data_IF_148979171177
#
_entry.id   IF_148979171177
#
_cell.length_a   1.000
_cell.length_b   1.000
_cell.length_c   1.000
_cell.angle_alpha   90.00
_cell.angle_beta   90.00
_cell.angle_gamma   90.00
#
_symmetry.space_group_name_H-M   'P 1'
#
loop_
_entity.id
_entity.type
_entity.pdbx_description
1 polymer ?
#
# COMPACT_ATOMS: atom_id res chain seq x y z
N UNK A 1 25.86 25.53 19.45
CA UNK A 1 24.78 25.17 20.82
C UNK A 1 25.47 25.09 22.43
N UNK A 2 25.06 25.79 22.82
CA UNK A 2 25.37 26.33 24.62
C UNK A 2 24.71 25.12 25.24
N UNK A 3 25.39 25.15 26.13
CA UNK A 3 25.28 23.75 27.23
C UNK A 3 23.84 23.85 27.56
N UNK A 4 23.44 25.31 28.04
CA UNK A 4 21.79 25.35 28.24
C UNK A 4 21.34 24.76 27.32
N UNK A 5 21.53 25.39 25.87
CA UNK A 5 20.56 25.44 24.62
C UNK A 5 20.24 23.75 24.85
N UNK A 6 21.50 23.04 24.71
CA UNK A 6 21.82 21.21 24.54
C UNK A 6 20.43 21.03 25.41
N UNK A 7 20.46 21.10 26.80
CA UNK A 7 19.43 20.72 27.96
C UNK A 7 17.73 20.69 27.57
N UNK A 8 17.98 22.12 27.38
CA UNK A 8 16.55 22.76 26.55
C UNK A 8 16.12 22.11 25.46
N UNK A 9 17.08 21.79 24.80
CA UNK A 9 16.13 20.79 23.57
C UNK A 9 16.35 19.38 23.92
N UNK A 10 17.25 18.59 24.86
CA UNK A 10 16.98 17.12 25.64
C UNK A 10 15.66 17.23 26.05
N UNK A 11 15.25 18.40 27.05
CA UNK A 11 13.97 18.12 27.88
C UNK A 11 12.87 18.04 27.02
N UNK A 12 13.00 19.00 25.89
CA UNK A 12 12.03 19.37 24.82
C UNK A 12 11.98 17.66 24.00
N UNK A 13 12.93 17.35 23.62
CA UNK A 13 12.65 15.73 22.93
C UNK A 13 12.16 15.16 24.13
N UNK A 14 12.58 14.84 25.19
CA UNK A 14 12.17 13.95 26.30
C UNK A 14 10.30 14.41 26.60
N UNK A 15 10.06 15.47 26.66
CA UNK A 15 8.53 16.38 26.54
C UNK A 15 8.42 15.13 25.52
N UNK A 16 7.86 15.26 24.59
CA UNK A 16 8.10 14.82 23.44
C UNK A 16 7.97 13.30 23.50
N UNK A 17 8.71 12.51 23.87
CA UNK A 17 8.58 10.98 24.03
C UNK A 17 7.66 11.03 25.72
N UNK A 18 7.60 11.20 26.04
CA UNK A 18 6.74 10.77 27.60
C UNK A 18 5.20 11.16 26.76
N UNK A 19 5.60 12.25 25.89
CA UNK A 19 3.63 12.48 25.25
C UNK A 19 3.30 11.61 24.12
N UNK A 20 4.78 10.63 23.75
CA UNK A 20 4.13 9.42 22.62
C UNK A 20 4.02 10.08 21.33
N UNK A 21 4.93 11.75 21.45
CA UNK A 21 4.78 12.26 20.07
C UNK A 21 5.27 11.60 18.84
N UNK A 22 4.60 11.61 17.75
CA UNK A 22 5.50 10.53 16.12
C UNK A 22 6.87 11.39 15.99
N UNK A 23 7.05 12.37 15.98
CA UNK A 23 7.71 13.46 15.78
C UNK A 23 9.26 13.64 16.48
N UNK A 24 9.29 12.63 18.00
CA UNK A 24 10.22 12.41 18.77
C UNK A 24 11.56 11.75 18.01
N UNK A 25 10.84 10.30 17.85
CA UNK A 25 11.98 9.65 16.96
C UNK A 25 12.82 10.41 15.50
N UNK A 26 12.46 10.97 14.73
CA UNK A 26 13.17 11.56 13.56
C UNK A 26 13.98 12.75 14.39
N UNK A 27 13.27 13.65 14.94
CA UNK A 27 13.64 14.58 15.82
C UNK A 27 15.17 14.50 16.93
N UNK A 28 14.94 13.23 17.63
CA UNK A 28 15.78 12.88 18.51
C UNK A 28 17.02 12.36 17.36
N UNK A 29 17.10 11.53 16.78
CA UNK A 29 17.71 11.23 15.27
C UNK A 29 18.50 12.20 14.96
N UNK A 30 18.00 13.33 14.87
CA UNK A 30 18.36 14.29 13.68
C UNK A 30 19.71 15.09 14.74
N UNK A 31 19.07 15.54 15.76
CA UNK A 31 19.98 16.32 17.13
C UNK A 31 21.02 15.04 17.83
N UNK A 32 20.67 13.89 17.83
CA UNK A 32 22.29 12.92 18.39
C UNK A 32 23.17 12.81 16.77
N UNK A 33 22.80 12.86 15.63
CA UNK A 33 23.34 12.85 14.18
C UNK A 33 24.53 14.52 14.14
N UNK A 34 23.08 15.12 14.29
CA UNK A 34 24.01 16.65 13.91
C UNK A 34 24.94 16.97 15.25
N UNK A 35 25.02 16.51 16.29
CA UNK A 35 25.79 16.88 17.90
C UNK A 35 26.56 15.86 18.18
N UNK A 36 27.78 16.43 19.06
CA UNK A 36 28.52 15.74 19.70
C UNK A 36 27.72 16.07 21.21
N UNK A 37 27.08 14.70 21.91
CA UNK A 37 26.41 14.79 22.83
C UNK A 37 27.67 15.83 24.34
N UNK A 38 28.14 15.15 24.02
CA UNK A 38 29.11 15.13 25.03
C UNK A 38 29.80 16.26 25.56
N UNK A 39 30.48 16.86 23.81
CA UNK A 39 30.92 17.80 23.50
C UNK A 39 29.89 19.24 23.66
N UNK A 40 28.94 19.06 23.99
CA UNK A 40 27.57 20.11 23.85
C UNK A 40 26.78 20.33 25.46
N UNK A 41 27.66 19.16 26.23
CA UNK A 41 27.30 19.21 28.13
C UNK A 41 26.16 18.45 28.76
N UNK A 42 26.14 17.48 27.39
CA UNK A 42 24.82 16.34 28.14
C UNK A 42 25.53 15.12 29.06
N UNK A 43 25.40 15.08 30.13
CA UNK A 43 25.63 14.07 31.07
C UNK A 43 25.61 12.70 30.29
N UNK A 44 26.08 11.56 30.63
CA UNK A 44 25.90 10.50 30.43
C UNK A 44 24.67 9.23 30.52
N UNK A 45 23.97 9.78 31.57
CA UNK A 45 22.27 9.66 31.93
C UNK A 45 21.41 10.07 30.69
N UNK A 46 21.70 11.31 30.97
CA UNK A 46 20.72 12.13 29.62
C UNK A 46 21.08 11.47 28.25
N UNK A 47 22.49 11.33 27.77
CA UNK A 47 22.64 10.83 26.49
C UNK A 47 22.07 8.97 26.60
N UNK A 48 22.12 8.36 27.75
CA UNK A 48 22.17 6.83 27.63
C UNK A 48 20.20 7.00 27.65
N UNK A 49 19.42 7.99 28.55
CA UNK A 49 18.14 8.16 28.20
C UNK A 49 17.65 8.53 26.62
N UNK A 50 18.50 9.50 26.04
CA UNK A 50 17.90 9.65 24.61
C UNK A 50 17.98 8.62 24.18
N UNK A 51 18.88 7.73 23.80
CA UNK A 51 19.21 6.37 23.36
C UNK A 51 18.46 5.53 23.37
N UNK A 52 17.85 5.39 24.56
CA UNK A 52 17.09 4.18 24.87
C UNK A 52 15.10 4.78 24.64
N UNK A 53 15.25 5.79 24.78
CA UNK A 53 13.88 6.14 24.37
C UNK A 53 13.77 6.03 23.04
N UNK A 54 14.76 6.39 22.00
CA UNK A 54 14.72 6.88 20.65
C UNK A 54 14.76 5.70 19.84
N UNK A 55 15.75 3.95 20.57
CA UNK A 55 15.30 2.98 20.36
C UNK A 55 14.49 2.32 20.66
N UNK A 56 13.28 2.63 21.76
CA UNK A 56 11.99 2.07 21.81
C UNK A 56 10.96 2.84 20.95
N UNK A 57 11.18 3.86 20.73
CA UNK A 57 10.39 4.58 19.01
C UNK A 57 10.76 3.63 18.30
N UNK A 58 11.19 3.09 17.91
CA UNK A 58 11.80 2.34 16.57
C UNK A 58 11.10 0.77 16.28
N UNK A 59 10.81 0.08 18.08
CA UNK A 59 11.01 -1.09 18.01
C UNK A 59 9.42 -1.96 16.86
N UNK A 60 8.49 -1.05 16.02
CA UNK A 60 7.62 -1.62 15.32
C UNK A 60 8.26 -1.47 14.07
N UNK A 61 9.38 -0.74 13.63
CA UNK A 61 9.50 -0.92 12.07
C UNK A 61 10.62 -1.74 11.74
N UNK A 62 11.07 -2.91 10.99
CA UNK A 62 12.54 -3.43 10.54
C UNK A 62 13.30 -2.42 9.98
N UNK A 63 12.80 -2.03 9.18
CA UNK A 63 13.71 -1.15 7.65
C UNK A 63 14.57 0.31 9.01
N UNK A 64 13.92 0.28 10.18
CA UNK A 64 14.41 1.34 11.18
C UNK A 64 15.67 0.63 12.04
N UNK A 65 16.03 -0.54 12.01
CA UNK A 65 16.58 -1.59 12.85
C UNK A 65 18.28 -1.44 13.04
N UNK A 66 18.61 -0.97 11.81
CA UNK A 66 19.84 -0.14 11.56
C UNK A 66 19.94 1.15 12.76
N UNK A 67 19.43 1.39 12.94
CA UNK A 67 19.22 2.91 13.60
C UNK A 67 19.11 2.88 15.12
N UNK A 68 18.16 1.55 15.18
CA UNK A 68 17.92 1.09 16.73
C UNK A 68 19.13 0.49 17.12
N UNK A 69 19.81 -0.26 16.43
CA UNK A 69 20.98 -1.18 16.63
C UNK A 69 21.72 -0.13 17.28
N UNK A 70 22.70 1.02 16.55
CA UNK A 70 22.96 1.69 16.73
C UNK A 70 22.69 2.43 18.06
N UNK A 71 21.29 2.93 18.23
CA UNK A 71 20.94 3.64 19.54
C UNK A 71 21.42 2.58 21.09
N UNK A 72 21.15 1.21 20.31
CA UNK A 72 21.07 0.46 21.46
C UNK A 72 22.62 0.17 22.12
N UNK A 73 23.78 -0.10 21.14
CA UNK A 73 25.02 -0.21 21.48
C UNK A 73 25.42 0.59 21.66
N UNK A 74 25.35 2.25 21.66
CA UNK A 74 25.33 3.23 22.33
C UNK A 74 24.98 3.41 23.48
N UNK A 75 24.25 3.21 23.80
CA UNK A 75 23.52 2.56 25.20
C UNK A 75 24.30 1.84 26.21
N UNK A 76 24.93 0.61 25.75
CA UNK A 76 25.20 -0.21 26.49
C UNK A 76 26.26 0.23 26.21
N UNK A 77 27.54 1.26 25.43
CA UNK A 77 28.68 1.42 25.49
C UNK A 77 28.54 2.81 26.56
N UNK A 78 27.61 3.46 27.09
CA UNK A 78 27.19 4.13 28.17
C UNK A 78 26.84 3.98 28.94
N UNK A 79 26.52 3.19 29.28
CA UNK A 79 25.79 2.42 30.63
C UNK A 79 26.80 2.45 32.04
N UNK A 80 27.87 1.82 31.53
CA UNK A 80 29.02 1.66 32.72
C UNK A 80 29.42 2.75 33.45
N UNK A 81 28.94 3.90 32.64
CA UNK A 81 29.16 5.38 33.01
C UNK A 81 28.24 6.32 33.35
N UNK A 82 27.13 5.56 33.75
CA UNK A 82 25.93 5.89 34.21
C UNK A 82 25.62 5.28 35.91
N UNK A 83 24.72 6.06 36.51
CA UNK A 83 24.41 5.66 37.79
C UNK A 83 23.64 5.10 37.38
N UNK A 84 23.05 4.40 36.49
CA UNK A 84 22.01 3.09 35.88
C UNK A 84 22.49 1.94 36.14
N UNK A 85 23.69 1.73 35.98
CA UNK A 85 24.77 0.44 35.56
C UNK A 85 24.12 -0.82 36.87
N UNK A 86 23.72 -2.24 36.44
CA UNK A 86 23.13 -2.43 36.89
C UNK A 86 23.09 -3.92 35.72
N UNK A 87 23.44 -4.97 36.38
CA UNK A 87 23.90 -6.38 35.64
C UNK A 87 22.86 -7.10 35.10
N UNK A 88 21.86 -6.90 35.25
CA UNK A 88 19.82 -6.99 34.85
C UNK A 88 19.92 -5.90 33.88
N UNK A 89 19.97 -5.33 33.91
CA UNK A 89 19.89 -3.89 32.85
C UNK A 89 20.75 -4.29 31.71
N UNK A 90 22.15 -4.39 31.89
CA UNK A 90 23.42 -4.73 31.04
C UNK A 90 22.86 -6.07 30.02
N UNK A 91 22.45 -6.95 31.01
CA UNK A 91 22.14 -8.42 29.99
C UNK A 91 20.63 -8.22 29.49
N UNK A 92 20.10 -7.27 29.68
CA UNK A 92 18.33 -6.97 29.15
C UNK A 92 19.04 -6.05 27.96
N UNK A 93 20.33 -5.20 28.04
CA UNK A 93 20.89 -4.20 26.46
C UNK A 93 20.79 -5.35 25.55
N UNK A 94 21.83 -5.93 26.19
CA UNK A 94 22.30 -7.11 25.29
C UNK A 94 21.59 -8.14 24.41
N UNK A 95 20.67 -8.80 25.42
CA UNK A 95 19.11 -9.56 24.57
C UNK A 95 18.63 -8.69 23.85
N UNK A 96 18.41 -7.43 24.20
CA UNK A 96 17.88 -6.30 22.87
C UNK A 96 18.67 -6.25 21.73
N UNK A 97 19.97 -5.86 21.67
CA UNK A 97 20.83 -6.05 20.73
C UNK A 97 20.73 -6.91 19.94
N UNK A 98 21.09 -8.17 20.29
CA UNK A 98 20.90 -10.00 19.80
C UNK A 98 19.75 -10.04 18.80
N UNK A 99 18.42 -10.00 19.72
CA UNK A 99 17.19 -9.87 19.19
C UNK A 99 17.13 -8.84 17.83
N UNK A 100 17.48 -7.67 18.13
CA UNK A 100 17.29 -6.72 17.11
C UNK A 100 18.18 -6.86 15.67
N UNK A 101 19.69 -7.65 16.14
CA UNK A 101 19.95 -7.72 15.10
C UNK A 101 19.65 -9.44 14.37
N UNK A 102 19.22 -9.95 15.07
CA UNK A 102 18.51 -11.55 14.55
C UNK A 102 17.39 -10.93 13.50
N UNK A 103 16.56 -9.92 13.80
CA UNK A 103 15.29 -9.89 13.44
C UNK A 103 15.84 -8.99 11.98
N UNK A 104 17.07 -7.95 11.63
CA UNK A 104 17.32 -7.06 11.23
C UNK A 104 17.70 -8.08 9.42
N UNK A 105 18.81 -9.17 10.52
CA UNK A 105 19.13 -10.32 9.23
C UNK A 105 18.19 -11.04 8.61
N UNK A 106 16.59 -11.37 9.62
CA UNK A 106 15.99 -12.06 8.94
C UNK A 106 15.13 -10.91 7.78
N UNK A 107 14.73 -9.67 8.12
CA UNK A 107 14.66 -8.65 7.14
C UNK A 107 15.73 -8.64 5.89
N UNK A 108 16.64 -8.85 6.23
CA UNK A 108 17.89 -8.29 4.87
C UNK A 108 18.31 -9.63 4.21
N UNK A 109 17.88 -10.74 5.04
CA UNK A 109 17.26 -11.75 4.16
C UNK A 109 16.14 -11.86 3.34
N UNK A 110 14.99 -11.52 3.46
CA UNK A 110 13.87 -11.27 2.99
C UNK A 110 14.28 -10.33 1.66
N UNK A 111 14.99 -9.38 2.07
CA UNK A 111 15.45 -8.30 1.38
C UNK A 111 16.62 -8.15 0.01
N UNK A 112 17.46 -10.18 0.53
CA UNK A 112 18.52 -10.49 -0.53
C UNK A 112 17.69 -10.84 -2.09
N UNK A 113 17.96 -10.70 -2.91
CA UNK A 113 17.36 -10.94 -4.09
C UNK A 113 18.52 -12.04 -4.64
N UNK A 114 17.30 -13.65 -5.07
CA UNK A 114 18.07 -14.63 -5.82
C UNK A 114 18.83 -14.44 -7.01
N UNK A 115 19.69 -14.67 -7.71
CA UNK A 115 19.65 -14.51 -8.73
C UNK A 115 18.96 -14.88 -9.74
N UNK A 116 18.41 -14.15 -10.85
CA UNK A 116 17.05 -14.25 -11.86
C UNK A 116 17.35 -16.13 -12.55
N UNK A 117 15.84 -16.31 -11.91
CA UNK A 117 15.82 -17.81 -12.82
C UNK A 117 15.13 -17.45 -14.28
N UNK A 118 14.83 -19.04 -14.81
CA UNK A 118 14.69 -18.74 -16.67
C UNK A 118 13.35 -17.89 -16.60
N UNK A 119 13.12 -16.76 -17.58
CA UNK A 119 12.04 -16.37 -17.62
C UNK A 119 11.03 -16.77 -18.78
N UNK A 120 11.08 -18.37 -18.30
CA UNK A 120 9.88 -19.11 -18.99
C UNK A 120 9.20 -19.41 -18.23
N UNK A 121 9.24 -19.23 -16.80
CA UNK A 121 8.34 -19.73 -15.73
C UNK A 121 7.89 -18.47 -14.88
N UNK A 122 7.60 -17.41 -15.34
CA UNK A 122 7.42 -16.93 -13.94
C UNK A 122 5.55 -17.02 -13.75
N UNK A 123 5.76 -16.80 -12.63
CA UNK A 123 4.33 -16.97 -11.63
C UNK A 123 3.64 -15.94 -11.21
N UNK A 124 2.74 -15.51 -10.78
CA UNK A 124 2.22 -14.38 -9.99
C UNK A 124 1.44 -15.74 -9.51
N UNK A 125 1.61 -15.44 -7.72
CA UNK A 125 0.74 -16.32 -7.07
C UNK A 125 -0.32 -15.63 -6.16
N UNK A 126 -1.29 -15.83 -6.35
CA UNK A 126 -2.23 -15.07 -5.46
C UNK A 126 -2.87 -15.64 -4.21
N UNK A 127 -2.66 -15.01 -2.69
CA UNK A 127 -3.02 -15.47 -1.62
C UNK A 127 -4.80 -14.25 -1.40
N UNK A 128 -6.11 -14.46 -1.32
CA UNK A 128 -6.64 -13.98 -1.10
C UNK A 128 -8.51 -15.04 -0.62
N UNK A 129 -8.81 -14.61 0.59
CA UNK A 129 -10.19 -15.04 0.98
C UNK A 129 -11.14 -15.10 -0.06
N UNK A 130 -10.82 -14.62 -1.29
CA UNK A 130 -11.86 -14.93 -2.28
C UNK A 130 -11.46 -15.38 -3.68
N UNK A 131 -10.60 -16.00 -3.87
CA UNK A 131 -9.74 -16.64 -4.74
C UNK A 131 -11.10 -16.91 -6.26
N UNK A 132 -12.16 -17.42 -5.91
CA UNK A 132 -12.99 -17.58 -7.47
C UNK A 132 -13.13 -16.28 -7.48
N UNK A 133 -14.05 -15.42 -7.07
CA UNK A 133 -14.12 -14.15 -7.07
C UNK A 133 -12.95 -13.26 -8.17
N UNK A 134 -11.78 -12.90 -6.98
CA UNK A 134 -11.24 -12.04 -7.62
C UNK A 134 -10.25 -12.72 -9.12
N UNK A 135 -10.07 -14.07 -9.06
CA UNK A 135 -9.14 -14.96 -10.13
C UNK A 135 -10.02 -15.15 -11.70
N UNK A 136 -11.24 -15.35 -11.53
CA UNK A 136 -12.24 -15.67 -12.25
C UNK A 136 -13.33 -14.76 -12.60
N UNK A 137 -14.42 -14.74 -11.56
CA UNK A 137 -15.47 -13.93 -11.63
C UNK A 137 -15.49 -12.40 -12.27
N UNK A 138 -14.76 -11.75 -11.21
CA UNK A 138 -14.34 -10.33 -11.54
C UNK A 138 -13.26 -10.08 -12.58
N UNK A 139 -12.90 -10.76 -13.42
CA UNK A 139 -11.94 -10.71 -14.56
C UNK A 139 -13.20 -10.98 -15.86
N UNK A 140 -14.45 -11.74 -15.73
CA UNK A 140 -15.34 -12.09 -16.67
C UNK A 140 -16.08 -9.90 -16.24
N UNK A 141 -16.37 -9.80 -15.47
CA UNK A 141 -17.10 -8.81 -15.14
C UNK A 141 -16.73 -7.49 -15.74
N UNK A 142 -15.16 -7.79 -15.25
CA UNK A 142 -14.32 -6.12 -16.18
C UNK A 142 -14.42 -6.46 -17.74
N UNK A 143 -14.44 -7.65 -18.19
CA UNK A 143 -14.51 -7.86 -19.76
C UNK A 143 -16.13 -7.39 -20.37
N UNK A 144 -16.81 -7.81 -19.20
CA UNK A 144 -18.18 -7.29 -19.81
C UNK A 144 -18.43 -5.73 -19.30
N UNK A 145 -18.05 -5.35 -18.43
CA UNK A 145 -17.95 -3.90 -18.25
C UNK A 145 -17.58 -2.86 -19.83
N UNK A 146 -16.35 -2.97 -19.84
CA UNK A 146 -15.87 -2.89 -21.21
C UNK A 146 -16.55 -2.57 -22.45
N UNK A 147 -17.06 -3.89 -22.36
CA UNK A 147 -17.66 -3.99 -23.47
C UNK A 147 -18.74 -3.33 -23.58
N UNK A 148 -20.07 -3.48 -22.68
CA UNK A 148 -20.83 -2.48 -22.04
C UNK A 148 -20.52 -0.76 -22.74
N UNK A 149 -19.69 -0.99 -21.92
CA UNK A 149 -18.81 0.96 -22.10
C UNK A 149 -18.53 1.63 -23.42
N UNK A 150 -17.75 0.45 -23.86
CA UNK A 150 -17.57 0.91 -26.17
C UNK A 150 -18.85 0.25 -26.42
N UNK A 151 -19.55 -0.25 -25.51
CA UNK A 151 -21.21 -0.80 -26.82
C UNK A 151 -20.63 -1.52 -28.33
N UNK A 152 -19.80 -2.41 -27.74
CA UNK A 152 -19.36 -3.29 -28.82
C UNK A 152 -19.69 -4.79 -28.58
N UNK A 153 -21.01 -5.10 -29.56
CA UNK A 153 -21.24 -6.60 -29.36
C UNK A 153 -20.52 -7.68 -29.38
N UNK A 154 -20.63 -8.69 -28.96
CA UNK A 154 -20.11 -9.91 -29.08
C UNK A 154 -19.76 -10.56 -30.92
N UNK A 155 -20.97 -10.28 -31.35
CA UNK A 155 -20.76 -10.62 -32.69
C UNK A 155 -19.73 -9.71 -33.36
N UNK A 156 -19.47 -8.31 -32.94
CA UNK A 156 -18.34 -7.54 -33.98
C UNK A 156 -17.33 -7.72 -32.92
N UNK A 157 -17.16 -7.90 -31.82
CA UNK A 157 -16.19 -8.02 -31.25
C UNK A 157 -15.47 -9.29 -32.54
N UNK A 158 -16.26 -10.80 -32.61
CA UNK A 158 -15.82 -11.57 -33.22
C UNK A 158 -15.36 -11.35 -33.95
N UNK A 159 -16.15 -10.50 -35.22
CA UNK A 159 -15.95 -10.70 -36.60
C UNK A 159 -14.82 -9.53 -36.58
N UNK A 160 -14.16 -8.91 -35.99
CA UNK A 160 -13.05 -7.67 -35.95
C UNK A 160 -11.84 -8.14 -35.18
N UNK A 161 -12.01 -9.62 -34.50
CA UNK A 161 -10.97 -10.15 -33.67
C UNK A 161 -10.35 -10.39 -34.82
N UNK A 162 -8.71 -10.57 -35.31
CA UNK A 162 -7.77 -10.72 -36.27
C UNK A 162 -7.14 -12.25 -35.27
N UNK A 163 -7.05 -12.49 -34.23
CA UNK A 163 -6.29 -13.66 -33.74
C UNK A 163 -7.25 -14.89 -33.97
N UNK A 164 -6.22 -16.20 -34.29
CA UNK A 164 -6.75 -17.94 -34.38
C UNK A 164 -6.00 -18.13 -35.75
N UNK A 165 -7.70 -18.79 -36.43
CA UNK A 165 -7.19 -19.32 -38.08
C UNK A 165 -7.66 -18.25 -38.77
N UNK A 166 -6.68 -18.19 -40.13
CA UNK A 166 -6.97 -17.77 -41.18
C UNK A 166 -8.14 -17.04 -41.40
N UNK A 167 -8.92 -16.08 -41.60
CA UNK A 167 -10.01 -15.52 -41.70
C UNK A 167 -10.53 -15.18 -43.20
N UNK A 168 -11.34 -15.64 -43.75
CA UNK A 168 -11.64 -15.39 -44.84
C UNK A 168 -11.83 -13.84 -45.69
N UNK A 169 -11.68 -13.47 -46.25
CA UNK A 169 -11.80 -12.86 -47.39
C UNK A 169 -13.28 -11.50 -47.55
N UNK A 170 -14.32 -11.61 -46.46
CA UNK A 170 -15.42 -10.86 -46.11
C UNK A 170 -15.44 -9.78 -46.62
N UNK A 171 -15.57 -8.61 -47.45
CA UNK A 171 -15.41 -6.97 -48.06
C UNK A 171 -17.01 -6.86 -48.00
N UNK A 172 -18.19 -8.03 -47.50
CA UNK A 172 -19.34 -7.35 -47.52
C UNK A 172 -20.40 -7.40 -46.39
N UNK A 173 -19.08 -7.70 -45.29
CA UNK A 173 -19.49 -7.84 -44.17
C UNK A 173 -19.75 -6.79 -43.26
N UNK A 174 -20.75 -5.99 -43.10
CA UNK A 174 -21.59 -4.61 -42.24
C UNK A 174 -20.98 -4.59 -41.28
N UNK A 175 -20.58 -5.98 -40.55
CA UNK A 175 -20.63 -6.24 -39.06
C UNK A 175 -19.09 -5.83 -38.83
N UNK A 176 -18.06 -6.00 -39.51
CA UNK A 176 -17.02 -5.60 -39.78
C UNK A 176 -16.47 -4.49 -39.63
N UNK A 177 -17.61 -3.53 -40.73
CA UNK A 177 -17.04 -1.96 -41.25
C UNK A 177 -17.65 -1.10 -39.83
N UNK A 178 -18.79 -1.69 -39.00
CA UNK A 178 -19.13 -0.85 -38.26
C UNK A 178 -17.74 -0.08 -37.15
N UNK A 179 -18.15 0.73 -36.81
CA UNK A 179 -16.69 1.63 -35.71
C UNK A 179 -17.36 1.68 -34.65
N UNK A 180 -16.72 1.40 -33.25
CA UNK A 180 -16.53 1.46 -32.16
C UNK A 180 -15.87 2.59 -31.91
N UNK A 181 -16.06 3.81 -31.59
CA UNK A 181 -15.52 4.94 -30.46
C UNK A 181 -14.99 4.23 -29.88
N UNK A 182 -13.15 4.13 -29.31
CA UNK A 182 -12.88 4.04 -28.59
C UNK A 182 -12.75 2.25 -27.72
N UNK A 183 -13.27 1.39 -28.89
CA UNK A 183 -13.33 -0.13 -29.02
C UNK A 183 -11.89 -0.55 -30.25
N UNK A 184 -11.48 -0.01 -30.31
CA UNK A 184 -10.07 -0.38 -31.18
C UNK A 184 -9.79 -1.53 -30.89
N UNK A 185 -9.49 -2.91 -31.19
CA UNK A 185 -8.78 -3.73 -30.67
C UNK A 185 -7.83 -4.32 -30.06
N UNK A 186 -6.17 -3.29 -30.36
CA UNK A 186 -5.74 -3.10 -29.35
C UNK A 186 -5.93 -2.60 -27.59
N UNK A 187 -6.22 -1.59 -28.36
CA UNK A 187 -7.21 -0.99 -26.53
C UNK A 187 -8.18 -2.03 -26.01
N UNK A 188 -8.97 -2.62 -27.05
CA UNK A 188 -10.25 -3.15 -26.19
C UNK A 188 -8.80 -4.84 -25.71
N UNK A 189 -7.85 -4.79 -26.55
CA UNK A 189 -7.35 -6.17 -25.40
C UNK A 189 -6.66 -6.22 -24.86
N UNK A 190 -5.78 -4.72 -24.43
CA UNK A 190 -5.22 -4.70 -23.59
C UNK A 190 -6.33 -4.17 -22.60
N UNK A 191 -7.38 -3.47 -22.18
CA UNK A 191 -8.69 -3.91 -21.12
C UNK A 191 -9.01 -4.91 -20.55
N UNK A 192 -9.26 -5.68 -21.57
CA UNK A 192 -9.91 -7.42 -21.14
C UNK A 192 -9.09 -8.20 -21.00
N UNK A 193 -7.68 -8.23 -21.28
CA UNK A 193 -6.36 -9.48 -20.66
C UNK A 193 -5.92 -8.33 -19.57
N UNK A 194 -6.31 -7.16 -19.16
CA UNK A 194 -5.54 -7.00 -17.75
C UNK A 194 -6.31 -7.82 -16.77
N UNK A 195 -5.78 -7.48 -15.89
CA UNK A 195 -6.19 -8.14 -14.01
C UNK A 195 -6.84 -7.38 -13.52
N UNK A 196 -7.41 -7.00 -13.17
CA UNK A 196 -8.85 -6.03 -12.82
C UNK A 196 -9.20 -6.41 -11.49
N UNK A 197 -9.05 -5.02 -10.47
CA UNK A 197 -9.66 -5.58 -8.99
C UNK A 197 -10.86 -4.86 -9.04
N UNK A 198 -12.01 -4.99 -8.79
CA UNK A 198 -13.23 -4.90 -8.38
C UNK A 198 -14.24 -5.42 -7.25
N UNK A 199 -15.00 -4.35 -6.51
CA UNK A 199 -15.61 -4.67 -5.35
C UNK A 199 -17.36 -5.43 -5.77
N UNK A 200 -17.32 -6.56 -4.98
CA UNK A 200 -18.95 -7.26 -4.75
C UNK A 200 -19.97 -6.38 -4.55
N UNK A 201 -19.90 -5.26 -4.11
CA UNK A 201 -20.39 -4.30 -3.33
C UNK A 201 -20.20 -2.47 -3.67
N UNK A 202 -20.89 -1.82 -3.47
CA UNK A 202 -20.63 -0.48 -3.78
C UNK A 202 -19.53 0.16 -3.00
N UNK A 203 -19.18 1.61 -3.22
CA UNK A 203 -18.32 2.42 -2.55
C UNK A 203 -18.54 3.72 -2.48
N UNK A 204 -18.99 4.26 -1.64
CA UNK A 204 -19.16 5.78 -1.57
C UNK A 204 -17.87 6.44 -0.46
N UNK A 205 -17.67 7.14 -1.16
CA UNK A 205 -16.43 8.28 -0.54
C UNK A 205 -17.15 9.49 -0.28
N UNK A 206 -17.21 10.49 0.59
CA UNK A 206 -18.04 11.79 1.06
C UNK A 206 -16.82 12.50 1.50
N UNK A 207 -17.59 13.67 1.60
CA UNK A 207 -17.22 15.05 2.67
C UNK A 207 -17.98 15.75 3.60
N UNK A 208 -19.45 14.71 3.06
CA UNK A 208 -20.21 15.13 4.73
C UNK A 208 -21.22 13.52 4.84
N UNK A 209 -21.23 13.45 5.90
CA UNK A 209 -21.89 12.28 6.61
C UNK A 209 -23.66 12.08 6.12
N UNK A 210 -23.68 12.58 5.27
CA UNK A 210 -24.42 12.51 4.66
C UNK A 210 -25.03 11.12 3.80
N UNK A 211 -26.27 10.32 4.07
CA UNK A 211 -26.88 8.74 2.65
C UNK A 211 -26.00 8.25 2.75
N UNK A 212 -25.25 7.59 3.85
CA UNK A 212 -24.56 6.71 3.92
C UNK A 212 -25.08 5.15 3.01
N UNK A 213 -24.10 4.30 2.69
CA UNK A 213 -24.65 3.07 1.75
C UNK A 213 -24.81 2.05 3.54
N UNK A 214 -25.71 1.16 3.54
CA UNK A 214 -26.31 0.64 4.24
C UNK A 214 -25.64 -0.70 5.40
N UNK A 215 -24.18 -0.90 4.65
CA UNK A 215 -23.66 -1.94 5.53
C UNK A 215 -22.69 -1.43 6.67
N UNK A 216 -21.97 -0.11 6.33
CA UNK A 216 -21.40 0.83 7.26
C UNK A 216 -20.34 1.74 6.69
N UNK A 217 -20.38 2.44 8.05
CA UNK A 217 -19.16 3.69 7.85
C UNK A 217 -17.80 3.66 8.03
N UNK A 218 -16.81 4.16 8.03
CA UNK A 218 -15.43 4.70 8.33
C UNK A 218 -15.29 6.17 8.09
N UNK A 219 -14.64 6.96 9.39
CA UNK A 219 -14.14 8.73 9.06
C UNK A 219 -13.08 8.56 9.36
N UNK A 220 -12.40 9.24 8.28
CA UNK A 220 -11.01 9.72 8.23
C UNK A 220 -11.26 11.05 8.24
N UNK A 221 -10.12 11.87 9.40
CA UNK A 221 -9.46 13.12 8.64
C UNK A 221 -8.23 12.83 7.97
N UNK A 222 -8.17 13.51 6.51
CA UNK A 222 -7.34 13.49 5.92
C UNK A 222 -7.13 14.79 4.96
N UNK A 223 -5.47 14.89 5.05
CA UNK A 223 -4.95 16.35 4.36
C UNK A 223 -3.73 16.03 4.05
N UNK A 224 -2.97 16.95 2.81
CA UNK A 224 -1.77 16.70 2.54
C UNK A 224 -0.77 16.39 3.59
N UNK A 225 0.04 14.95 3.59
CA UNK A 225 0.83 14.54 4.85
C UNK A 225 0.59 13.88 5.90
N UNK A 226 -0.79 14.33 6.35
CA UNK A 226 -1.43 13.49 7.42
C UNK A 226 -2.88 13.32 7.50
N UNK A 227 -3.08 12.16 8.03
CA UNK A 227 -4.50 11.50 7.46
C UNK A 227 -4.70 10.45 9.42
N UNK A 228 -5.62 10.24 9.76
CA UNK A 228 -5.95 9.80 11.13
C UNK A 228 -7.80 9.08 11.20
N UNK A 229 -8.06 8.15 11.68
CA UNK A 229 -8.82 7.53 11.56
C UNK A 229 -9.86 7.98 13.05
N UNK A 230 -11.09 8.37 12.56
CA UNK A 230 -12.22 8.94 13.56
C UNK A 230 -13.40 7.96 13.76
N UNK A 231 -14.06 8.43 14.44
CA UNK A 231 -15.02 7.53 14.89
C UNK A 231 -16.04 8.36 15.55
N UNK A 232 -17.81 8.40 15.11
CA UNK A 232 -18.70 9.49 15.90
C UNK A 232 -19.80 8.25 16.73
N UNK A 233 -19.47 8.79 17.76
CA UNK A 233 -20.09 8.83 19.05
C UNK A 233 -20.17 9.97 20.04
N UNK A 234 -21.63 9.53 20.48
CA UNK A 234 -22.33 10.21 21.39
C UNK A 234 -22.76 12.43 20.79
N UNK A 235 -22.71 12.15 19.79
CA UNK A 235 -23.04 13.52 18.73
C UNK A 235 -21.26 14.09 18.81
N UNK A 236 -20.42 13.22 18.63
CA UNK A 236 -18.78 14.11 18.58
C UNK A 236 -17.91 13.16 17.85
N UNK A 237 -16.97 13.58 17.00
CA UNK A 237 -15.87 12.82 16.17
C UNK A 237 -14.78 12.67 17.63
N UNK A 238 -14.30 11.25 17.85
CA UNK A 238 -13.62 10.80 18.46
C UNK A 238 -12.60 10.47 17.76
N UNK A 239 -10.92 10.33 18.37
CA UNK A 239 -10.03 9.52 17.82
C UNK A 239 -10.58 7.74 17.69
N UNK A 240 -10.00 7.37 16.72
CA UNK A 240 -10.54 5.69 16.84
C UNK A 240 -9.75 4.69 17.63
N UNK A 241 -8.57 4.77 18.04
CA UNK A 241 -7.72 4.34 18.86
C UNK A 241 -8.06 4.43 20.42
N UNK A 242 -7.68 5.85 20.74
CA UNK A 242 -7.90 6.50 22.14
C UNK A 242 -9.38 7.05 22.92
N UNK A 243 -10.27 7.39 21.56
CA UNK A 243 -11.35 7.15 22.03
C UNK A 243 -11.34 9.10 22.29
N UNK A 244 -10.46 9.91 22.46
CA UNK A 244 -10.30 11.18 22.85
C UNK A 244 -11.27 11.93 21.90
N UNK A 245 -12.42 13.02 22.36
CA UNK A 245 -12.95 13.69 21.73
C UNK A 245 -12.17 14.99 20.73
N UNK A 246 -12.48 14.80 19.96
CA UNK A 246 -12.15 16.02 18.81
C UNK A 246 -12.98 17.16 18.88
N UNK A 247 -12.63 18.36 18.92
CA UNK A 247 -13.55 19.24 18.44
C UNK A 247 -13.40 19.59 17.09
N UNK A 248 -13.52 18.65 16.02
CA UNK A 248 -14.03 19.06 14.26
C UNK A 248 -15.21 19.13 14.42
N UNK A 249 -15.63 20.09 13.25
CA UNK A 249 -16.97 20.32 12.64
C UNK A 249 -17.02 19.49 11.38
N UNK A 250 -18.55 18.74 11.79
CA UNK A 250 -18.74 17.41 10.58
C UNK A 250 -18.92 18.33 9.22
N UNK A 251 -18.64 19.41 9.14
CA UNK A 251 -18.48 20.37 7.87
C UNK A 251 -17.01 20.39 7.07
N UNK A 252 -16.10 20.01 8.30
CA UNK A 252 -14.86 19.98 7.84
C UNK A 252 -14.24 20.11 6.47
N UNK A 253 -13.49 20.47 5.59
CA UNK A 253 -13.01 19.97 4.33
C UNK A 253 -12.25 18.54 3.86
N UNK A 254 -11.64 18.31 5.32
CA UNK A 254 -10.73 17.20 5.70
C UNK A 254 -11.36 16.07 6.24
N UNK A 255 -12.65 16.13 6.28
CA UNK A 255 -13.40 14.99 7.21
C UNK A 255 -13.78 13.60 5.40
N UNK A 256 -13.45 12.06 6.06
CA UNK A 256 -13.91 11.85 5.06
C UNK A 256 -14.72 10.65 5.18
N UNK A 257 -15.70 10.55 4.78
CA UNK A 257 -16.39 9.17 5.16
C UNK A 257 -16.96 8.46 3.95
N UNK A 258 -16.37 7.32 4.38
CA UNK A 258 -16.34 6.17 3.38
C UNK A 258 -17.49 5.27 3.97
N UNK A 259 -18.00 5.05 3.06
CA UNK A 259 -19.31 3.51 3.13
C UNK A 259 -19.01 2.58 2.16
N UNK A 260 -19.82 1.49 2.88
CA UNK A 260 -20.10 0.56 1.87
C UNK A 260 -21.71 0.23 1.76
N UNK A 261 -22.15 -0.30 0.64
CA UNK A 261 -23.26 -1.07 0.52
C UNK A 261 -23.01 -3.21 1.03
N UNK A 262 -24.38 -3.44 1.15
CA UNK A 262 -24.16 -4.69 1.39
C UNK A 262 -23.36 -5.56 -0.17
N UNK A 263 -23.39 -6.68 -0.44
CA UNK A 263 -22.76 -7.42 -1.51
C UNK A 263 -24.26 -7.37 -2.24
N UNK A 264 -23.41 -6.85 -3.41
CA UNK A 264 -24.37 -6.82 -4.67
C UNK A 264 -24.35 -7.91 -6.26
N UNK A 265 -22.77 -8.51 -6.00
CA UNK A 265 -22.75 -9.08 -6.62
C UNK A 265 -23.49 -10.79 -6.32
N UNK A 266 -24.28 -10.93 -7.14
CA UNK A 266 -25.30 -12.19 -6.64
C UNK A 266 -24.45 -13.65 -6.59
N UNK A 267 -23.78 -13.60 -7.42
CA UNK A 267 -22.33 -15.06 -7.35
C UNK A 267 -20.93 -14.58 -6.57
N UNK A 268 -21.07 -13.69 -5.77
CA UNK A 268 -20.32 -13.61 -4.64
C UNK A 268 -20.90 -14.75 -3.43
N UNK A 269 -19.48 -15.46 -3.22
CA UNK A 269 -19.91 -16.40 -2.03
C UNK A 269 -18.93 -16.77 -1.32
N UNK A 270 -17.95 -15.75 -1.11
CA UNK A 270 -17.03 -15.67 0.11
C UNK A 270 -17.82 -15.10 1.55
N UNK A 271 -17.67 -16.00 2.39
CA UNK A 271 -17.96 -15.92 3.68
C UNK A 271 -17.23 -16.20 4.56
N UNK A 272 -16.27 -14.56 5.55
CA UNK A 272 -15.16 -14.59 6.16
C UNK A 272 -15.54 -15.99 7.43
N UNK A 273 -14.41 -16.45 7.82
CA UNK A 273 -14.45 -17.32 8.89
C UNK A 273 -14.39 -17.02 10.37
N UNK A 274 -14.40 -15.58 10.52
CA UNK A 274 -14.89 -15.23 11.66
C UNK A 274 -15.85 -14.24 11.93
N UNK A 275 -16.65 -14.34 11.03
CA UNK A 275 -17.95 -13.67 10.72
C UNK A 275 -18.84 -13.53 12.80
N UNK A 276 -19.23 -12.87 13.35
CA UNK A 276 -20.59 -13.18 14.27
C UNK A 276 -21.74 -13.33 14.00
N UNK A 277 -22.29 -13.95 14.89
CA UNK A 277 -23.68 -14.91 14.14
C UNK A 277 -24.84 -13.56 13.98
N UNK A 278 -24.43 -12.40 14.10
CA UNK A 278 -25.52 -11.52 14.49
C UNK A 278 -25.49 -10.32 12.95
N UNK A 279 -24.48 -10.83 12.46
CA UNK A 279 -24.25 -9.41 11.06
C UNK A 279 -25.06 -10.50 9.63
N UNK A 280 -26.09 -9.57 9.46
CA UNK A 280 -26.36 -10.08 7.58
C UNK A 280 -24.94 -10.68 6.97
N UNK A 281 -25.66 -11.46 6.21
CA UNK A 281 -24.56 -12.97 5.49
C UNK A 281 -23.67 -11.84 4.59
N UNK A 282 -24.93 -10.57 3.77
CA UNK A 282 -24.44 -9.93 2.42
C UNK A 282 -23.24 -8.18 3.08
N UNK A 283 -23.31 -8.27 4.54
CA UNK A 283 -22.59 -7.52 4.84
C UNK A 283 -21.40 -7.76 5.40
N UNK A 284 -21.54 -9.08 5.88
CA UNK A 284 -19.83 -9.50 6.23
C UNK A 284 -18.80 -9.23 5.56
N UNK A 285 -18.19 -9.60 4.31
CA UNK A 285 -17.61 -8.87 3.76
C UNK A 285 -17.60 -7.53 3.30
N UNK A 286 -18.43 -6.48 3.38
CA UNK A 286 -18.09 -5.38 3.06
C UNK A 286 -17.47 -4.64 3.96
N UNK A 287 -18.27 -5.65 5.29
CA UNK A 287 -17.64 -4.80 6.69
C UNK A 287 -15.89 -5.13 7.00
N UNK A 288 -15.92 -6.39 6.79
CA UNK A 288 -14.37 -6.39 6.94
C UNK A 288 -13.89 -6.02 6.31
N UNK A 289 -14.02 -5.82 4.47
CA UNK A 289 -13.26 -4.69 3.73
C UNK A 289 -13.15 -3.10 4.59
N UNK A 290 -13.97 -2.86 5.49
CA UNK A 290 -14.18 -1.57 5.39
C UNK A 290 -13.48 -1.32 7.23
N UNK A 291 -13.10 -2.56 7.89
CA UNK A 291 -12.88 -2.47 8.87
C UNK A 291 -11.09 -2.19 8.86
N UNK A 292 -10.67 -2.62 7.25
CA UNK A 292 -8.98 -2.77 7.12
C UNK A 292 -9.12 -1.38 6.58
N UNK A 293 -9.79 -0.72 5.86
CA UNK A 293 -9.69 0.60 5.31
C UNK A 293 -8.31 1.51 5.87
N UNK A 294 -7.56 1.98 5.57
CA UNK A 294 -6.66 3.08 6.12
C UNK A 294 -6.57 4.12 5.30
N UNK A 295 -5.85 5.48 5.33
CA UNK A 295 -5.61 6.31 5.15
C UNK A 295 -4.21 6.81 4.56
N UNK A 296 -3.79 7.34 3.57
CA UNK A 296 -2.74 7.88 2.73
C UNK A 296 -2.59 9.12 2.60
N UNK A 297 -2.60 10.02 3.33
CA UNK A 297 -2.60 11.17 2.98
C UNK A 297 -4.54 11.70 2.47
N UNK A 298 -4.08 12.40 1.69
CA UNK A 298 -4.98 12.49 0.85
C UNK A 298 -6.11 11.45 0.71
N UNK A 299 -5.52 10.10 0.12
CA UNK A 299 -6.41 8.81 -0.46
C UNK A 299 -7.08 8.31 1.12
N UNK A 300 -7.84 7.45 0.79
CA UNK A 300 -8.55 6.07 1.23
C UNK A 300 -7.11 4.76 1.00
N UNK A 301 -6.99 3.70 1.63
CA UNK A 301 -6.57 2.66 0.83
C UNK A 301 -7.63 1.71 1.23
N UNK A 302 -8.06 0.96 0.29
CA UNK A 302 -9.00 0.09 0.34
C UNK A 302 -8.18 -1.38 0.28
N UNK A 303 -8.17 -1.89 1.65
CA UNK A 303 -7.41 -3.06 1.55
C UNK A 303 -8.50 -3.98 0.78
N UNK A 304 -8.34 -4.58 -0.11
CA UNK A 304 -8.83 -6.09 -0.78
C UNK A 304 -8.45 -7.04 -0.85
N UNK A 305 -7.48 -7.35 0.46
CA UNK A 305 -7.00 -8.68 1.11
C UNK A 305 -6.79 -9.45 -0.33
N UNK A 306 -5.79 -8.70 -0.77
CA UNK A 306 -5.31 -9.22 -2.37
C UNK A 306 -4.16 -9.58 -1.85
N UNK A 307 -2.98 -10.55 -1.82
CA UNK A 307 -1.70 -10.81 -1.56
C UNK A 307 -1.39 -11.32 -3.02
N UNK A 308 0.09 -10.63 -3.76
CA UNK A 308 0.21 -11.14 -4.45
C UNK A 308 1.95 -11.67 -4.46
N UNK A 309 2.26 -12.86 -4.97
CA UNK A 309 3.52 -13.40 -4.54
C UNK A 309 4.42 -13.54 -6.13
N UNK A 310 5.34 -13.31 -5.89
CA UNK A 310 6.15 -12.95 -7.44
C UNK A 310 7.94 -12.85 -7.35
N UNK A 311 8.34 -13.70 -8.33
CA UNK A 311 9.66 -13.41 -8.14
C UNK A 311 10.18 -11.83 -8.88
N UNK A 312 10.47 -11.12 -7.78
CA UNK A 312 11.03 -9.46 -7.50
C UNK A 312 12.28 -9.50 -8.68
N UNK A 313 13.37 -10.39 -8.51
CA UNK A 313 14.61 -10.57 -9.28
C UNK A 313 13.76 -10.03 -10.86
N UNK A 314 13.14 -10.66 -11.29
CA UNK A 314 12.57 -11.02 -12.70
C UNK A 314 11.44 -9.65 -13.42
N UNK A 315 10.57 -9.49 -11.82
CA UNK A 315 8.94 -9.04 -12.20
C UNK A 315 9.08 -7.44 -11.22
N UNK A 316 8.33 -6.83 -11.83
CA UNK A 316 8.11 -5.85 -10.96
C UNK A 316 6.20 -5.66 -11.30
N UNK A 317 5.48 -5.08 -9.91
CA UNK A 317 3.83 -4.90 -10.46
C UNK A 317 3.79 -3.64 -10.73
N UNK A 318 3.38 -3.01 -11.62
CA UNK A 318 2.50 -1.69 -12.23
C UNK A 318 0.90 -1.89 -11.74
N UNK A 319 0.81 -1.13 -10.62
CA UNK A 319 -0.46 -1.08 -10.66
C UNK A 319 -1.14 0.32 -10.59
N UNK A 320 -2.22 0.72 -11.27
CA UNK A 320 -2.98 1.80 -11.94
C UNK A 320 -4.48 2.09 -11.44
N UNK A 321 -5.08 3.03 -11.30
CA UNK A 321 -6.28 3.31 -10.81
C UNK A 321 -6.75 3.34 -12.80
N UNK A 322 -8.26 2.52 -12.26
CA UNK A 322 -8.64 2.84 -13.67
C UNK A 322 -8.85 3.74 -14.61
N UNK A 323 -8.72 4.30 -15.83
CA UNK A 323 -8.68 5.06 -16.10
C UNK A 323 -10.64 6.07 -15.76
N UNK A 324 -11.34 5.10 -16.02
CA UNK A 324 -12.93 5.33 -16.12
C UNK A 324 -13.11 5.60 -14.22
N UNK A 325 -12.70 5.72 -12.80
CA UNK A 325 -12.59 6.10 -11.95
C UNK A 325 -13.26 7.63 -12.24
N UNK A 326 -12.60 8.53 -13.20
CA UNK A 326 -13.05 10.13 -13.07
C UNK A 326 -14.30 10.25 -13.25
N UNK A 327 -15.14 9.06 -14.44
CA UNK A 327 -16.36 9.39 -14.42
C UNK A 327 -17.60 8.88 -13.26
N UNK A 328 -16.80 8.32 -12.68
CA UNK A 328 -17.35 8.27 -10.95
C UNK A 328 -16.95 9.07 -9.96
N UNK A 329 -16.36 10.30 -10.02
CA UNK A 329 -15.51 11.49 -9.36
C UNK A 329 -14.35 11.28 -8.74
N UNK A 330 -14.28 9.85 -9.17
CA UNK A 330 -12.47 9.66 -8.37
C UNK A 330 -11.19 9.54 -8.67
N UNK A 331 -10.20 9.51 -8.05
CA UNK A 331 -8.71 9.50 -8.93
C UNK A 331 -8.50 8.20 -7.99
N UNK A 332 -7.85 7.40 -8.90
CA UNK A 332 -6.83 6.42 -8.18
C UNK A 332 -4.97 6.82 -7.98
N UNK A 333 -4.20 6.03 -7.23
CA UNK A 333 -2.95 6.48 -7.22
C UNK A 333 -2.20 5.28 -7.91
N UNK A 334 -1.20 5.38 -8.82
CA UNK A 334 -1.09 4.52 -9.47
C UNK A 334 0.66 4.38 -8.78
N UNK A 335 1.65 3.25 -8.80
CA UNK A 335 2.64 2.90 -8.49
C UNK A 335 3.19 1.21 -8.99
N UNK A 336 4.48 2.13 -8.81
CA UNK A 336 5.25 0.94 -9.35
C UNK A 336 5.38 -0.21 -8.31
N UNK A 337 5.41 -1.04 -7.88
CA UNK A 337 5.89 -2.04 -7.00
C UNK A 337 6.50 -2.95 -7.10
N UNK A 338 7.87 -2.48 -6.77
CA UNK A 338 8.95 -3.39 -6.95
C UNK A 338 9.72 -4.34 -6.07
N UNK A 339 9.19 -4.21 -4.52
CA UNK A 339 9.59 -5.09 -3.97
C UNK A 339 8.67 -3.83 -2.39
N UNK A 340 7.71 -4.71 -1.32
CA UNK A 340 7.35 -4.37 -0.53
C UNK A 340 6.88 -5.63 -0.03
N UNK A 341 7.26 -5.98 1.09
CA UNK A 341 7.21 -6.49 2.17
C UNK A 341 6.80 -5.37 3.23
N UNK A 342 5.41 -6.03 3.48
CA UNK A 342 4.19 -4.87 4.22
C UNK A 342 5.54 -4.29 4.91
N UNK A 343 5.49 -2.68 5.71
CA UNK A 343 5.69 -1.92 6.32
C UNK A 343 5.23 -2.68 7.85
N UNK A 344 4.60 -3.66 8.08
CA UNK A 344 3.98 -4.26 9.28
C UNK A 344 5.23 -4.86 9.78
N UNK A 345 4.59 -5.18 11.51
CA UNK A 345 5.44 -6.25 12.31
C UNK A 345 6.52 -7.11 11.67
N UNK A 346 7.26 -7.56 12.50
CA UNK A 346 8.36 -8.32 12.06
C UNK A 346 7.82 -9.90 11.85
N UNK A 347 6.72 -10.03 12.39
CA UNK A 347 5.90 -11.27 13.05
C UNK A 347 5.51 -11.70 11.51
N UNK A 348 4.85 -10.43 10.49
CA UNK A 348 4.35 -10.70 9.27
C UNK A 348 5.68 -11.35 8.88
N UNK A 349 7.06 -10.86 8.70
CA UNK A 349 7.35 -11.95 8.25
C UNK A 349 8.26 -13.22 8.46
N UNK A 350 8.45 -13.57 9.62
CA UNK A 350 8.36 -14.69 10.33
C UNK A 350 7.28 -15.94 9.69
N UNK A 351 6.32 -15.77 9.68
CA UNK A 351 5.08 -16.32 8.59
C UNK A 351 5.19 -16.68 7.31
N UNK A 352 5.74 -15.54 6.54
CA UNK A 352 6.06 -15.64 5.11
C UNK A 352 6.59 -16.38 5.06
N UNK A 353 7.28 -17.31 5.45
CA UNK A 353 8.31 -18.44 4.50
C UNK A 353 8.15 -19.71 5.35
N UNK A 354 7.03 -20.30 5.47
CA UNK A 354 6.47 -21.46 6.32
C UNK A 354 6.64 -22.64 4.84
N UNK A 355 6.22 -22.00 3.82
CA UNK A 355 5.73 -22.93 2.42
C UNK A 355 6.73 -23.31 1.76
N UNK A 356 7.52 -24.23 0.78
CA UNK A 356 8.51 -24.31 0.09
C UNK A 356 8.02 -23.66 -0.90
N UNK A 357 7.29 -23.51 -1.26
CA UNK A 357 7.08 -22.78 -2.85
C UNK A 357 7.03 -20.97 -2.63
N UNK A 358 6.75 -20.69 -1.62
CA UNK A 358 7.50 -18.90 -1.12
C UNK A 358 9.41 -18.94 -1.46
N UNK A 359 9.65 -20.03 -1.23
CA UNK A 359 11.30 -19.63 -1.54
C UNK A 359 11.38 -19.02 -2.76
N UNK A 360 12.53 -17.92 -2.64
CA UNK A 360 12.96 -16.85 -3.77
C UNK A 360 11.84 -16.15 -4.04
N UNK A 361 10.55 -16.09 -3.33
CA UNK A 361 9.63 -15.17 -4.25
C UNK A 361 9.66 -13.79 -2.86
N UNK A 362 8.69 -12.84 -3.55
CA UNK A 362 8.18 -11.44 -2.79
C UNK A 362 6.88 -11.46 -2.73
N UNK A 363 6.85 -10.62 -2.29
CA UNK A 363 5.13 -10.01 -2.04
C UNK A 363 4.75 -8.74 -1.53
N UNK A 364 3.21 -8.71 -2.56
CA UNK A 364 2.97 -7.54 -2.30
C UNK A 364 1.37 -7.63 -1.78
N UNK A 365 0.96 -6.31 -0.70
CA UNK A 365 -0.81 -6.55 -0.66
C UNK A 365 -1.38 -5.17 -1.76
N UNK A 366 -2.02 -5.89 -2.53
CA UNK A 366 -2.31 -4.67 -3.79
C UNK A 366 -3.43 -3.92 -2.74
N UNK A 367 -3.08 -2.62 -2.43
CA UNK A 367 -4.42 -2.02 -2.19
C UNK A 367 -5.01 -1.04 -2.71
N UNK A 368 -6.13 -0.92 -3.07
CA UNK A 368 -6.94 0.61 -3.50
C UNK A 368 -7.17 1.36 -3.23
N UNK A 369 -6.06 3.00 -3.73
CA UNK A 369 -5.35 4.17 -3.38
C UNK A 369 -6.41 5.26 -3.80
N UNK A 370 -7.71 5.76 -3.32
CA UNK A 370 -8.35 6.27 -4.17
C UNK A 370 -9.07 7.68 -3.54
N UNK A 371 -9.42 8.79 -4.28
CA UNK A 371 -9.25 10.24 -3.56
C UNK A 371 -10.39 10.84 -4.34
N UNK A 372 -11.21 10.98 -4.07
CA UNK A 372 -12.19 12.53 -4.43
C UNK A 372 -11.61 12.99 -5.50
N UNK A 373 -11.59 13.74 -6.57
CA UNK A 373 -11.45 14.23 -7.70
C UNK A 373 -11.52 15.95 -6.93
N UNK A 374 -10.76 16.89 -7.58
CA UNK A 374 -10.98 18.30 -7.20
C UNK A 374 -12.36 18.63 -7.25
N UNK A 375 -13.11 19.35 -6.08
CA UNK A 375 -14.42 19.51 -6.33
C UNK A 375 -15.51 18.98 -6.08
N UNK A 376 -15.15 17.76 -5.97
CA UNK A 376 -16.09 16.55 -5.74
C UNK A 376 -16.28 16.07 -4.56
N UNK A 377 -18.14 16.47 -4.57
CA UNK A 377 -18.33 16.27 -2.95
C UNK A 377 -18.49 15.02 -1.91
N UNK A 378 -19.15 14.03 -3.22
CA UNK A 378 -19.55 12.92 -3.32
C UNK A 378 -19.48 11.79 -4.61
N UNK A 379 -18.95 10.73 -4.15
CA UNK A 379 -18.47 9.56 -5.09
C UNK A 379 -18.83 8.48 -4.76
N UNK A 380 -19.58 7.78 -5.73
CA UNK A 380 -20.08 6.06 -5.30
C UNK A 380 -19.27 5.56 -6.99
N UNK A 381 -18.45 4.43 -6.43
CA UNK A 381 -17.97 3.63 -7.34
C UNK A 381 -19.14 2.15 -6.83
N UNK A 382 -20.18 1.97 -8.45
CA UNK A 382 -21.05 0.76 -8.15
C UNK A 382 -20.26 -0.47 -7.89
N UNK A 383 -20.54 -1.98 -7.41
CA UNK A 383 -20.09 -3.22 -7.61
C UNK A 383 -19.72 -3.93 -9.14
N UNK A 384 -18.74 -4.29 -8.96
CA UNK A 384 -18.42 -4.60 -10.85
C UNK A 384 -17.71 -3.47 -11.65
N UNK A 385 -17.24 -2.76 -10.62
CA UNK A 385 -16.32 -1.37 -11.79
C UNK A 385 -15.35 -2.00 -11.39
N UNK A 386 -14.47 -2.15 -12.96
CA UNK A 386 -12.59 -1.64 -12.32
C UNK A 386 -12.43 -0.69 -11.89
N UNK A 387 -11.51 -0.77 -10.85
CA UNK A 387 -11.03 0.34 -10.01
C UNK A 387 -9.18 0.52 -10.46
N UNK A 388 -9.15 -0.85 -9.81
CA UNK A 388 -7.51 -0.89 -10.56
C UNK A 388 -7.20 -2.06 -11.58
N UNK A 389 -6.04 -1.72 -11.64
CA UNK A 389 -5.29 -2.68 -12.72
C UNK A 389 -3.81 -3.71 -12.56
N UNK A 390 -4.14 -4.29 -12.21
CA UNK A 390 -2.38 -4.84 -11.84
C UNK A 390 -1.63 -5.22 -13.40
N UNK A 391 -0.59 -4.70 -13.87
CA UNK A 391 0.38 -4.89 -14.78
C UNK A 391 1.32 -6.16 -14.22
N UNK A 392 2.11 -7.20 -14.72
CA UNK A 392 3.44 -7.32 -14.60
C UNK A 392 4.15 -6.97 -15.82
N UNK A 393 5.40 -6.23 -15.60
CA UNK A 393 6.49 -5.67 -15.98
C UNK A 393 7.79 -6.02 -15.49
N UNK A 394 8.11 -6.41 -16.79
CA UNK A 394 9.76 -7.49 -16.76
C UNK A 394 10.92 -6.40 -16.23
N UNK A 395 11.33 -6.48 -14.55
CA UNK A 395 12.60 -5.33 -14.56
C UNK A 395 13.89 -5.20 -15.42
N UNK A 396 14.20 -6.60 -16.01
CA UNK A 396 15.11 -6.22 -16.82
C UNK A 396 15.15 -5.86 -18.49
N UNK A 397 13.62 -5.08 -18.91
CA UNK A 397 13.75 -4.46 -20.33
C UNK A 397 13.95 -2.70 -19.87
N UNK A 398 15.57 -2.73 -19.43
CA UNK A 398 15.87 -1.39 -19.24
C UNK A 398 16.47 -1.19 -20.56
N UNK A 399 15.11 -0.63 -21.57
CA UNK A 399 15.47 0.17 -22.64
C UNK A 399 16.49 1.34 -22.51
N UNK A 400 17.58 1.11 -23.22
CA UNK A 400 18.17 2.06 -23.58
C UNK A 400 18.03 3.30 -25.04
N UNK A 401 17.53 4.27 -24.21
CA UNK A 401 17.19 4.91 -25.65
C UNK A 401 18.87 5.46 -26.12
N UNK A 402 18.88 5.49 -27.25
CA UNK A 402 20.27 5.53 -28.25
C UNK A 402 19.87 6.80 -29.26
N UNK A 403 20.62 7.43 -29.53
CA UNK A 403 20.78 8.28 -30.95
C UNK A 403 20.93 7.57 -31.91
N UNK A 404 20.33 7.06 -33.41
CA UNK A 404 20.81 6.62 -34.42
C UNK A 404 22.22 7.35 -34.74
N UNK A 405 22.44 8.42 -34.52
CA UNK A 405 24.10 9.39 -34.50
C UNK A 405 25.30 8.84 -33.53
N UNK A 406 24.68 7.80 -32.58
CA UNK A 406 25.51 7.84 -31.38
C UNK A 406 25.93 5.89 -32.27
N UNK A 407 25.32 5.52 -33.09
CA UNK A 407 25.99 3.96 -33.77
C UNK A 407 26.50 4.71 -35.33
N UNK A 408 26.74 5.57 -35.60
CA UNK A 408 27.55 5.68 -36.67
C UNK A 408 29.11 5.84 -36.27
N UNK A 409 29.85 5.06 -36.97
CA UNK A 409 31.10 5.15 -36.35
C UNK A 409 32.14 6.94 -37.36
N UNK A 410 32.60 7.54 -36.61
CA UNK A 410 33.52 9.30 -36.77
C UNK A 410 33.65 9.27 -38.22
N UNK A 411 33.16 9.83 -39.41
CA UNK A 411 33.88 9.62 -40.64
C UNK A 411 35.31 10.01 -40.57
N UNK A 412 35.74 8.49 -41.09
CA UNK A 412 37.46 8.44 -41.40
C UNK A 412 37.74 9.74 -42.05
N UNK A 413 38.89 10.31 -41.25
CA UNK A 413 39.72 11.56 -41.45
C UNK A 413 40.83 10.59 -42.37
N UNK A 414 40.34 10.53 -44.03
CA UNK A 414 41.68 9.42 -44.19
C UNK A 414 41.91 11.44 -45.52
N UNK A 415 43.21 11.34 -44.68
CA UNK A 415 44.39 11.62 -45.47
C UNK A 415 44.97 10.97 -46.02
#
# INVERSE_FOLDING_TARGET
MTPQEARAHYNFLMTLCIRKEESFGPLALTFMREHDLQQIGLTPEEQFNLYMATAETFAPEPKRYTHKLECLQKASDLLPRTRFWEPGLARQLLQDIQKTGADLEMYNQAMRVPRAHDLKAQRLIVETEAPEYFLDLAQKRAAAYYQNKYRLPQEAKTAQHFGGTPKKFEPENVTIHKEFPGACAPFMSARTNAFHLLLPFDLKISRAPEDPLEAGVRIFYATVGYSYPLRYEMGKLCGYHDGQMLEIALDDPNLVFVSVSGVKEPEFNCVPSESASDVPKEFVYPMSVLEHIGSLGPFIQVSCKFKVWFDASVLSLLIQGAPDLAEYGVQGACGLMTRTYASDRVEAYAESFREPWQEGLSYNFVNMHLGLLPGIQSAVIPYNTPIFTIYPVLARQAYKLEDRLSLSPPPGRHQ
#
